data_IF_695934653954
#
_entry.id   IF_695934653954
#
_cell.length_a   1.000
_cell.length_b   1.000
_cell.length_c   1.000
_cell.angle_alpha   90.00
_cell.angle_beta   90.00
_cell.angle_gamma   90.00
#
_symmetry.space_group_name_H-M   'P 1'
#
loop_
_entity.id
_entity.type
_entity.pdbx_description
1 polymer ?
#
# COMPACT_ATOMS: atom_id res chain seq x y z
N UNK A 1 -19.11 -4.97 -2.52
CA UNK A 1 -19.12 -5.45 -3.81
C UNK A 1 -17.40 -5.82 -3.51
N UNK A 2 -17.23 -7.98 -4.14
CA UNK A 2 -16.01 -8.15 -4.36
C UNK A 2 -15.30 -7.05 -5.31
N UNK A 3 -13.92 -6.83 -4.84
CA UNK A 3 -12.99 -6.61 -6.11
C UNK A 3 -11.87 -7.56 -6.71
N UNK A 4 -12.52 -8.04 -7.66
CA UNK A 4 -11.43 -9.20 -8.59
C UNK A 4 -10.26 -8.07 -8.12
N UNK A 5 -8.85 -8.93 -8.12
CA UNK A 5 -7.36 -8.87 -8.10
C UNK A 5 -7.01 -9.28 -9.43
N UNK A 6 -5.94 -8.46 -10.12
CA UNK A 6 -5.58 -8.69 -11.32
C UNK A 6 -3.97 -8.50 -11.13
N UNK A 7 -3.64 -9.66 -10.92
CA UNK A 7 -2.12 -9.72 -11.10
C UNK A 7 -1.26 -9.29 -12.08
N UNK A 8 -0.97 -8.31 -12.34
CA UNK A 8 0.41 -7.94 -13.41
C UNK A 8 2.20 -8.02 -12.98
N UNK A 9 2.67 -8.39 -12.97
CA UNK A 9 4.29 -7.89 -12.70
C UNK A 9 5.03 -9.60 -13.15
N UNK A 10 6.38 -9.24 -13.04
CA UNK A 10 7.02 -10.27 -13.15
C UNK A 10 7.97 -10.84 -11.59
N UNK A 11 7.76 -12.04 -11.11
CA UNK A 11 8.21 -12.56 -10.05
C UNK A 11 7.64 -13.04 -8.80
N UNK A 12 6.76 -12.65 -8.53
CA UNK A 12 5.66 -13.40 -6.80
C UNK A 12 4.54 -14.33 -7.24
N UNK A 13 4.85 -15.09 -5.82
CA UNK A 13 3.76 -16.02 -5.53
C UNK A 13 2.84 -15.31 -4.92
N UNK A 14 1.82 -14.90 -6.14
CA UNK A 14 0.05 -14.39 -5.21
C UNK A 14 -0.30 -15.61 -4.80
N UNK A 15 -1.30 -16.42 -3.60
CA UNK A 15 -1.97 -17.05 -3.22
C UNK A 15 -3.64 -16.18 -2.92
N UNK A 16 -4.26 -16.05 -3.98
CA UNK A 16 -4.94 -15.51 -3.74
C UNK A 16 -6.39 -16.23 -2.97
N UNK A 17 -6.82 -15.62 -2.05
CA UNK A 17 -7.70 -16.48 -0.71
C UNK A 17 -9.35 -16.02 -1.14
N UNK A 18 -10.44 -17.07 -1.42
CA UNK A 18 -11.58 -17.15 -1.21
C UNK A 18 -12.42 -15.98 -0.32
N UNK A 19 -12.83 -15.09 -0.91
CA UNK A 19 -13.96 -14.43 0.16
C UNK A 19 -14.04 -13.06 -0.16
N UNK A 20 -12.83 -12.35 -0.97
CA UNK A 20 -12.96 -10.71 -1.00
C UNK A 20 -11.55 -10.15 -0.46
N UNK A 21 -10.97 -10.98 0.45
CA UNK A 21 -10.01 -10.89 0.96
C UNK A 21 -9.09 -11.25 0.09
N UNK A 22 -7.25 -10.81 0.15
CA UNK A 22 -6.56 -11.04 -0.68
C UNK A 22 -5.33 -11.47 0.77
N UNK A 23 -4.67 -12.85 0.39
CA UNK A 23 -3.45 -12.82 1.25
C UNK A 23 -2.15 -12.83 0.07
N UNK A 24 -1.38 -12.76 -0.10
CA UNK A 24 0.20 -12.91 -0.77
C UNK A 24 1.21 -12.59 0.05
N UNK A 25 2.06 -13.34 -0.83
CA UNK A 25 3.82 -12.71 -0.48
C UNK A 25 4.03 -12.37 -2.10
N UNK A 26 4.79 -10.84 -1.59
CA UNK A 26 5.77 -10.39 -2.40
C UNK A 26 7.10 -10.53 -2.65
N UNK A 27 7.76 -11.52 -3.80
CA UNK A 27 8.59 -11.81 -3.67
C UNK A 27 9.65 -10.62 -4.74
N UNK A 28 10.39 -9.95 -4.85
CA UNK A 28 11.48 -9.51 -5.56
C UNK A 28 11.32 -8.10 -5.79
N UNK A 29 11.88 -7.31 -6.52
CA UNK A 29 12.02 -6.04 -5.82
C UNK A 29 11.37 -5.14 -7.39
N UNK A 30 10.38 -4.20 -6.65
CA UNK A 30 9.45 -3.47 -7.84
C UNK A 30 7.98 -3.68 -8.39
N UNK A 31 7.78 -5.57 -7.45
CA UNK A 31 6.54 -5.91 -7.75
C UNK A 31 5.63 -5.46 -7.47
N UNK A 32 4.79 -5.24 -8.43
CA UNK A 32 2.84 -4.50 -8.07
C UNK A 32 1.84 -5.68 -8.19
N UNK A 33 0.63 -5.54 -7.42
CA UNK A 33 -0.61 -6.34 -7.65
C UNK A 33 -1.80 -5.03 -7.37
N UNK A 34 -2.42 -5.14 -8.27
CA UNK A 34 -3.50 -4.07 -8.61
C UNK A 34 -5.00 -4.80 -8.75
N UNK A 35 -5.91 -3.82 -8.38
CA UNK A 35 -7.42 -3.80 -8.71
C UNK A 35 -7.32 -4.39 -9.92
N UNK A 36 -8.73 -4.95 -10.52
CA UNK A 36 -9.30 -5.03 -11.77
C UNK A 36 -9.42 -3.67 -12.08
N UNK A 37 -10.04 -2.85 -11.45
CA UNK A 37 -10.48 -1.87 -11.59
C UNK A 37 -9.69 -0.58 -11.47
N UNK A 38 -9.56 0.12 -12.55
CA UNK A 38 -8.88 0.94 -12.93
C UNK A 38 -9.20 2.83 -12.45
N UNK A 39 -10.23 3.14 -12.33
CA UNK A 39 -11.06 4.16 -12.51
C UNK A 39 -11.25 4.75 -10.82
N UNK A 40 -10.45 4.29 -10.20
CA UNK A 40 -11.23 4.66 -8.52
C UNK A 40 -10.33 6.26 -8.36
N UNK A 41 -11.11 7.09 -8.24
CA UNK A 41 -10.80 8.46 -7.50
C UNK A 41 -10.93 8.64 -6.46
N UNK A 42 -11.69 8.01 -5.43
CA UNK A 42 -11.52 8.18 -4.07
C UNK A 42 -11.90 6.89 -3.81
N UNK A 43 -10.87 6.65 -2.93
CA UNK A 43 -10.83 5.06 -2.25
C UNK A 43 -9.39 4.59 -0.84
N UNK A 44 -9.79 3.98 -1.07
CA UNK A 44 -9.01 3.21 0.59
C UNK A 44 -8.33 2.04 0.28
N UNK A 45 -7.64 1.48 0.51
CA UNK A 45 -6.90 0.22 0.40
C UNK A 45 -6.70 -0.34 2.29
N UNK A 46 -7.55 -1.37 3.05
CA UNK A 46 -7.30 -2.14 4.16
C UNK A 46 -6.46 -3.43 3.68
N UNK A 47 -5.34 -3.63 4.83
CA UNK A 47 -4.88 -4.59 4.88
C UNK A 47 -3.92 -4.75 6.09
N UNK A 48 -3.56 -6.14 6.41
CA UNK A 48 -2.33 -6.32 7.33
C UNK A 48 -1.21 -6.52 6.19
N UNK A 49 -0.08 -6.27 7.07
CA UNK A 49 1.33 -6.15 6.05
C UNK A 49 2.05 -6.77 6.91
N UNK A 50 3.11 -7.67 7.05
CA UNK A 50 4.03 -8.00 7.58
C UNK A 50 5.51 -7.80 6.94
N UNK A 51 6.66 -7.53 7.46
CA UNK A 51 7.67 -7.01 6.82
C UNK A 51 8.28 -8.66 7.79
N UNK A 52 9.00 -9.52 7.22
CA UNK A 52 10.00 -9.91 7.39
C UNK A 52 11.21 -9.67 6.87
N UNK A 53 12.77 -9.73 7.87
CA UNK A 53 13.89 -9.41 7.55
C UNK A 53 13.94 -8.00 7.33
N UNK A 54 14.30 -7.87 8.23
CA UNK A 54 16.22 -6.48 8.62
C UNK A 54 15.35 -4.73 7.95
N UNK A 55 16.22 -4.12 8.79
CA UNK A 55 15.69 -2.85 8.58
C UNK A 55 15.93 -2.10 6.61
N UNK A 56 15.99 -3.77 5.66
CA UNK A 56 15.80 -2.73 4.66
C UNK A 56 14.78 -3.72 3.36
N UNK A 57 13.74 -4.14 4.73
CA UNK A 57 12.11 -4.44 3.70
C UNK A 57 11.50 -3.44 3.86
N UNK A 58 10.85 -3.29 2.31
CA UNK A 58 9.88 -1.94 2.10
C UNK A 58 8.65 -2.75 1.45
N UNK A 59 7.23 -2.62 1.78
CA UNK A 59 6.16 -3.03 1.41
C UNK A 59 5.56 -1.86 1.38
N UNK A 60 4.42 -1.39 0.69
CA UNK A 60 3.28 -0.54 0.91
C UNK A 60 1.82 -0.72 -0.37
N UNK A 61 1.46 -0.04 -0.02
CA UNK A 61 -0.25 0.02 -0.60
C UNK A 61 -0.02 1.29 -1.89
N UNK A 62 -0.60 1.40 -2.98
CA UNK A 62 -0.76 2.27 -3.99
C UNK A 62 -2.00 2.43 -3.94
N UNK A 63 -2.58 4.01 -4.40
CA UNK A 63 -3.89 4.71 -4.48
C UNK A 63 -3.63 5.35 -6.25
N UNK A 64 -4.72 5.66 -6.67
CA UNK A 64 -4.74 6.59 -8.31
C UNK A 64 -3.08 6.15 -9.01
N UNK A 65 -3.19 4.91 -8.67
CA UNK A 65 -1.91 4.66 -9.62
C UNK A 65 -2.16 4.07 -11.35
N UNK A 66 -1.24 4.24 -12.08
CA UNK A 66 -1.46 4.02 -13.17
C UNK A 66 -1.14 2.53 -13.75
N UNK A 67 -0.74 1.94 -15.04
CA UNK A 67 -0.40 0.75 -15.46
C UNK A 67 0.91 0.26 -14.63
N UNK A 68 2.17 1.59 -15.08
CA UNK A 68 3.06 1.13 -15.00
C UNK A 68 3.82 1.34 -13.11
N UNK A 69 2.90 2.18 -12.76
CA UNK A 69 3.10 2.49 -11.16
C UNK A 69 4.31 3.71 -11.03
N UNK A 70 4.18 4.32 -12.23
CA UNK A 70 5.06 5.99 -12.68
C UNK A 70 3.76 7.10 -11.82
N UNK A 71 2.82 7.12 -11.76
CA UNK A 71 1.70 8.19 -11.63
C UNK A 71 1.29 7.52 -10.46
N UNK A 72 1.28 7.45 -8.92
CA UNK A 72 0.52 6.97 -8.04
C UNK A 72 0.69 7.98 -6.36
N UNK A 73 -0.25 7.78 -5.64
CA UNK A 73 -0.09 7.70 -4.57
C UNK A 73 0.35 6.62 -3.92
N UNK A 74 1.38 6.65 -3.18
CA UNK A 74 2.27 5.63 -2.56
C UNK A 74 2.43 6.09 -0.81
N UNK A 75 1.55 4.75 -0.47
CA UNK A 75 2.47 4.13 1.28
C UNK A 75 3.26 3.57 1.02
N UNK A 76 4.40 3.91 1.83
CA UNK A 76 5.62 3.06 2.35
C UNK A 76 5.95 2.74 3.00
N UNK A 77 6.23 1.33 3.61
CA UNK A 77 6.21 1.33 5.05
C UNK A 77 7.45 0.52 5.04
N UNK A 78 8.44 0.70 5.74
CA UNK A 78 9.52 0.58 6.14
C UNK A 78 9.81 -0.14 7.38
N UNK A 79 10.56 -1.36 7.44
CA UNK A 79 10.89 -1.89 8.43
C UNK A 79 11.93 -1.28 9.16
N UNK A 80 12.03 -0.42 10.18
CA UNK A 80 12.92 0.43 10.75
C UNK A 80 12.28 -0.16 12.26
N UNK A 81 13.23 -0.07 12.99
CA UNK A 81 12.42 -0.21 14.33
C UNK A 81 12.74 1.19 15.50
N UNK A 82 11.86 2.32 15.52
CA UNK A 82 10.40 1.54 14.94
C UNK A 82 9.95 1.89 13.56
N UNK A 83 8.94 0.93 12.85
CA UNK A 83 8.45 0.74 11.82
C UNK A 83 8.18 1.96 11.30
N UNK A 84 8.83 2.78 10.00
CA UNK A 84 8.24 4.11 9.31
C UNK A 84 7.61 3.92 8.40
N UNK A 85 6.43 5.15 8.33
CA UNK A 85 5.60 5.29 7.25
C UNK A 85 5.87 6.34 6.56
N UNK A 86 5.75 6.69 4.84
CA UNK A 86 6.14 7.16 4.40
C UNK A 86 5.37 7.09 3.25
N UNK A 87 4.82 8.98 3.16
CA UNK A 87 3.32 8.97 1.91
C UNK A 87 4.07 9.93 0.94
N UNK A 88 4.41 9.08 -0.50
CA UNK A 88 4.59 9.73 -1.35
C UNK A 88 3.90 10.09 -2.62
N UNK A 89 3.87 10.77 -3.41
CA UNK A 89 3.68 11.36 -5.04
C UNK A 89 4.54 10.61 -5.97
N UNK A 90 4.15 10.20 -6.84
CA UNK A 90 4.55 9.32 -7.78
C UNK A 90 4.47 10.05 -9.05
N UNK A 91 4.89 10.82 -9.88
CA UNK A 91 4.90 11.35 -11.10
C UNK A 91 6.07 11.30 -12.46
N UNK A 92 5.78 10.55 -13.50
CA UNK A 92 6.91 10.17 -14.08
C UNK A 92 7.89 9.62 -13.31
N UNK A 93 7.57 8.10 -12.62
CA UNK A 93 8.90 7.97 -11.69
C UNK A 93 9.29 8.13 -10.65
N UNK A 94 8.95 9.69 -10.60
CA UNK A 94 9.70 10.60 -9.71
C UNK A 94 9.20 10.88 -8.36
N UNK A 95 9.68 9.97 -7.21
CA UNK A 95 9.05 10.08 -5.98
C UNK A 95 9.38 11.54 -5.20
N UNK A 96 7.61 12.25 -5.02
CA UNK A 96 8.09 13.51 -3.94
C UNK A 96 7.38 12.90 -2.53
N UNK A 97 8.23 12.87 -1.24
CA UNK A 97 7.70 12.70 0.14
C UNK A 97 6.69 14.06 -0.03
N UNK A 98 5.61 13.32 0.23
CA UNK A 98 4.81 14.39 0.95
C UNK A 98 4.12 14.83 2.47
N UNK A 99 5.07 13.57 3.31
CA UNK A 99 4.85 13.21 4.68
C UNK A 99 5.59 12.26 5.30
N UNK A 100 5.87 12.04 7.04
CA UNK A 100 6.59 10.59 7.11
C UNK A 100 6.06 10.33 9.00
N UNK A 101 5.78 9.41 8.96
CA UNK A 101 5.91 9.35 10.22
C UNK A 101 6.30 8.16 11.21
N UNK A 102 6.94 7.62 12.14
CA UNK A 102 7.26 6.52 12.66
C UNK A 102 5.94 6.00 13.85
N UNK A 103 5.78 4.46 13.46
CA UNK A 103 4.82 3.72 14.67
C UNK A 103 5.29 3.87 15.36
N UNK A 104 4.61 3.01 16.30
CA UNK A 104 4.82 2.46 17.74
C UNK A 104 4.67 1.19 17.67
N UNK A 105 3.98 0.52 16.87
CA UNK A 105 4.58 -0.39 16.77
C UNK A 105 5.62 -1.60 16.34
N UNK A 106 5.88 -2.56 17.16
CA UNK A 106 7.60 -3.12 16.62
C UNK A 106 7.52 -3.57 15.01
N UNK A 107 8.64 -3.96 14.97
CA UNK A 107 8.92 -5.00 13.45
C UNK A 107 8.79 -6.57 13.58
N UNK A 108 8.29 -6.91 12.81
CA UNK A 108 8.06 -8.39 12.18
C UNK A 108 6.60 -9.02 13.07
N UNK A 109 5.90 -7.54 13.07
CA UNK A 109 4.32 -7.86 13.80
C UNK A 109 3.23 -7.55 12.72
N UNK A 110 2.45 -8.53 12.35
CA UNK A 110 1.33 -8.02 11.43
C UNK A 110 0.76 -6.99 11.95
N UNK A 111 0.91 -5.74 11.39
CA UNK A 111 0.28 -4.43 11.29
C UNK A 111 -0.89 -4.43 9.92
N UNK A 112 -2.40 -3.64 10.90
CA UNK A 112 -3.21 -3.49 9.56
C UNK A 112 -3.79 -1.81 9.51
N UNK A 113 -3.64 -1.71 8.15
CA UNK A 113 -2.99 -0.55 7.88
C UNK A 113 -4.60 -0.03 7.12
N UNK A 114 -4.92 1.54 7.05
CA UNK A 114 -5.46 2.03 5.99
C UNK A 114 -5.24 2.90 5.21
N UNK A 115 -4.67 3.07 4.22
CA UNK A 115 -4.42 3.63 3.25
C UNK A 115 -5.55 4.54 2.35
N UNK A 116 -5.76 5.60 2.18
CA UNK A 116 -6.87 6.62 2.09
C UNK A 116 -6.44 7.44 0.87
N UNK A 117 -7.08 7.90 -0.22
CA UNK A 117 -7.20 8.97 -1.25
C UNK A 117 -8.88 9.76 -1.04
N UNK A 118 -8.60 10.97 -0.96
CA UNK A 118 -10.32 11.11 -0.83
C UNK A 118 -9.98 12.65 -0.93
N UNK A 119 -10.78 13.02 -2.86
CA UNK A 119 -10.13 14.42 -3.27
C UNK A 119 -8.82 14.53 -3.81
N UNK A 120 -7.99 15.20 -2.76
CA UNK A 120 -7.27 16.03 -2.27
C UNK A 120 -6.14 15.31 -1.18
N UNK A 121 -6.96 14.86 -0.44
CA UNK A 121 -6.50 14.53 1.15
C UNK A 121 -5.94 12.75 0.60
N UNK A 122 -4.92 12.93 1.22
CA UNK A 122 -3.97 11.46 1.25
C UNK A 122 -3.36 11.04 2.82
N UNK A 123 -3.93 9.84 3.36
CA UNK A 123 -3.78 9.46 4.83
C UNK A 123 -3.67 8.39 5.03
N UNK A 124 -3.00 8.07 6.13
CA UNK A 124 -2.82 6.69 6.75
C UNK A 124 -2.86 6.51 8.12
N UNK A 125 -3.93 5.48 8.24
CA UNK A 125 -4.05 4.86 9.84
C UNK A 125 -3.80 3.85 10.09
N UNK A 126 -3.50 3.65 11.35
CA UNK A 126 -2.90 1.92 12.10
C UNK A 126 -3.41 1.82 12.84
N UNK A 127 -4.26 0.27 12.49
CA UNK A 127 -5.42 -0.07 13.68
C UNK A 127 -4.42 -0.37 15.02
N UNK A 128 -4.33 -0.26 16.30
CA UNK A 128 -3.27 -0.44 17.29
C UNK A 128 -4.67 -0.48 18.24
N UNK A 129 -4.26 -1.79 18.86
CA UNK A 129 -5.51 -2.22 20.27
C UNK A 129 -6.62 -2.31 19.72
N UNK A 130 -7.24 -2.39 18.07
CA UNK A 130 -8.68 -2.69 17.48
C UNK A 130 -9.00 -1.16 17.54
N UNK A 131 -8.14 -0.33 17.44
CA UNK A 131 -8.42 0.95 17.30
C UNK A 131 -7.74 1.71 15.96
N UNK A 132 -8.43 2.62 15.18
CA UNK A 132 -7.84 3.21 14.51
C UNK A 132 -7.48 4.24 14.72
N UNK A 133 -5.93 4.55 14.72
CA UNK A 133 -4.91 5.92 14.76
C UNK A 133 -4.45 6.65 13.86
N UNK A 134 -4.72 7.51 13.50
CA UNK A 134 -4.23 8.46 12.21
C UNK A 134 -2.94 8.88 12.41
N UNK A 135 -2.25 8.80 11.49
CA UNK A 135 -0.71 8.36 11.55
C UNK A 135 -0.42 9.61 10.76
N UNK A 136 -0.89 9.69 9.71
CA UNK A 136 -0.18 10.94 8.72
C UNK A 136 -1.45 11.52 7.97
N UNK A 137 -1.31 13.09 7.60
CA UNK A 137 -2.44 12.82 6.29
C UNK A 137 -1.69 14.39 5.66
N UNK A 138 -2.02 14.29 4.84
CA UNK A 138 -1.00 15.35 3.79
C UNK A 138 -2.47 15.63 3.13
N UNK A 139 -2.17 16.89 2.12
CA UNK A 139 -3.20 17.55 0.74
C UNK A 139 -2.33 17.73 -0.21
N UNK A 140 -2.61 16.47 -0.75
CA UNK A 140 -1.70 16.68 -2.46
C UNK A 140 -3.03 16.86 -3.65
N UNK A 141 -3.10 17.62 -4.52
CA UNK A 141 -4.55 17.19 -5.41
C UNK A 141 -3.89 17.89 -6.69
N UNK A 142 -2.74 16.71 -7.22
CA UNK A 142 -1.48 16.34 -8.22
C UNK A 142 -2.21 15.40 -9.12
N UNK A 143 -2.33 14.70 -8.61
CA UNK A 143 -2.61 13.43 -8.62
C UNK A 143 -4.40 13.27 -9.12
N UNK A 144 -5.21 13.77 -10.24
CA UNK A 144 -6.68 14.05 -10.01
C UNK A 144 -7.98 12.71 -10.55
N UNK A 145 -6.85 12.45 -11.51
CA UNK A 145 -7.56 10.92 -12.59
C UNK A 145 -7.73 9.52 -11.27
N UNK A 146 -8.47 9.12 -11.77
CA UNK A 146 -9.16 7.65 -10.89
C UNK A 146 -8.10 6.91 -11.65
N UNK A 147 -7.21 5.94 -10.94
CA UNK A 147 -6.29 4.59 -11.39
C UNK A 147 -6.90 3.67 -10.78
N UNK A 148 -5.73 2.24 -10.51
CA UNK A 148 -5.85 1.14 -10.10
C UNK A 148 -5.41 1.31 -8.72
N UNK A 149 -5.63 1.03 -7.24
CA UNK A 149 -5.19 0.40 -5.96
C UNK A 149 -4.40 -1.11 -6.08
N UNK A 150 -3.58 -1.07 -4.90
CA UNK A 150 -3.07 -1.97 -5.17
C UNK A 150 -2.02 -2.24 -4.15
N UNK A 151 -0.82 -3.84 -4.17
CA UNK A 151 0.00 -3.60 -3.28
C UNK A 151 1.22 -3.40 -3.89
N UNK A 152 2.48 -2.82 -3.09
CA UNK A 152 3.65 -2.62 -3.59
C UNK A 152 4.55 -3.65 -3.06
N UNK A 153 6.06 -3.62 -3.49
CA UNK A 153 6.80 -4.18 -2.95
C UNK A 153 7.96 -3.19 -3.08
N UNK A 154 9.04 -2.97 -2.76
CA UNK A 154 10.24 -2.54 -2.99
C UNK A 154 11.31 -2.91 -2.41
N UNK A 155 11.70 -4.14 -1.72
CA UNK A 155 12.41 -4.71 -0.88
C UNK A 155 13.35 -5.08 -1.96
N UNK A 156 14.77 -4.68 -1.70
CA UNK A 156 15.60 -5.34 -2.12
C UNK A 156 15.94 -7.25 -2.19
N UNK A 157 16.83 -7.81 -3.34
CA UNK A 157 16.42 -8.94 -3.38
C UNK A 157 16.75 -9.78 -1.88
N UNK A 158 16.16 -10.61 -1.80
CA UNK A 158 15.99 -11.29 -0.38
C UNK A 158 14.93 -11.70 0.36
N UNK A 159 14.11 -9.80 0.05
CA UNK A 159 13.24 -9.66 1.20
C UNK A 159 12.03 -9.46 0.61
N UNK A 160 11.04 -10.14 1.43
CA UNK A 160 9.64 -10.23 1.19
C UNK A 160 8.65 -9.57 2.30
N UNK A 161 7.63 -9.07 1.90
CA UNK A 161 6.19 -9.05 2.26
C UNK A 161 5.24 -9.66 2.28
N UNK A 162 4.68 -9.72 3.31
CA UNK A 162 3.14 -10.31 3.56
C UNK A 162 2.25 -9.59 3.95
N UNK A 163 1.24 -9.78 2.78
CA UNK A 163 -0.28 -8.91 2.99
C UNK A 163 -1.34 -10.01 3.45
N UNK A 164 -2.16 -9.88 3.70
CA UNK A 164 -3.40 -10.14 4.59
C UNK A 164 -4.36 -9.23 4.49
N UNK A 165 -5.74 -10.28 4.65
CA UNK A 165 -7.12 -9.19 4.77
C UNK A 165 -7.35 -8.36 3.82
N UNK A 166 -6.01 -8.01 3.06
CA UNK A 166 -6.21 -7.23 2.23
C UNK A 166 -7.62 -6.71 0.92
N UNK A 167 -8.09 -5.28 1.27
CA UNK A 167 -9.63 -5.06 0.57
C UNK A 167 -9.55 -3.96 0.11
N UNK A 168 -9.84 -3.24 -0.92
CA UNK A 168 -10.02 -2.01 -1.82
C UNK A 168 -11.69 -1.76 -1.66
N UNK A 169 -11.69 -0.23 -1.58
CA UNK A 169 -12.99 0.30 -0.99
C UNK A 169 -12.87 1.02 -1.62
N UNK A 170 -14.05 1.62 -3.26
CA UNK A 170 -14.14 3.16 -3.66
C UNK A 170 -15.42 4.02 -2.51
N UNK A 171 -15.22 5.13 -2.54
CA UNK A 171 -15.57 5.72 -2.07
C UNK A 171 -16.43 6.85 -2.16
N UNK A 172 -18.17 7.28 -2.02
CA UNK A 172 -18.40 8.32 -2.19
C UNK A 172 -17.70 9.89 -2.58
#
# INVERSE_FOLDING_TARGET
MKTDWTITGVGGQAVVAEGGSMRCQLTGYKMMLWSARNNLVNAEVIGSVKLYASANAVAGFVLRCDVTGDNAYLLRIVGYSPKRYMLYRIVAGVYTLLGQADSVEPQGVYTTIRFRVDGDQVSVEEKILGTWNLIKVCTDGYITAGGYAGLKNESVSGYYAWYDDVTIQERP
#
